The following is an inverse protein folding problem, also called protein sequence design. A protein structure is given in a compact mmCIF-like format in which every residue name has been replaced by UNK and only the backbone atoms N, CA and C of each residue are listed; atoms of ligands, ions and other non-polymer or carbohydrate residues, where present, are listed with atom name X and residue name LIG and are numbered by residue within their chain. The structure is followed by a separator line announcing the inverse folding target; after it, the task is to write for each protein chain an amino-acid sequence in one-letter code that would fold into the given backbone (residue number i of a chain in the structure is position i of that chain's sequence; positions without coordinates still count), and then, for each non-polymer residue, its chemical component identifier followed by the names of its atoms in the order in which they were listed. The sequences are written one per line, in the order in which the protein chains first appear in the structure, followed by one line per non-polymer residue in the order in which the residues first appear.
data_IF_397073754317
#
_entry.id   IF_397073754317
#
_cell.length_a   1.000
_cell.length_b   1.000
_cell.length_c   1.000
_cell.angle_alpha   90.00
_cell.angle_beta   90.00
_cell.angle_gamma   90.00
#
_symmetry.space_group_name_H-M   'P 1'
#
loop_
_entity.id
_entity.type
_entity.pdbx_description
1 polymer ?
#
# COMPACT_ATOMS: atom_id res chain seq x y z
N UNK A 1 -4.03 6.68 0.87
CA UNK A 1 -3.19 5.52 0.49
C UNK A 1 -2.98 4.04 1.01
N UNK A 2 -2.93 3.35 0.74
CA UNK A 2 -3.46 1.91 1.37
C UNK A 2 -2.60 2.16 2.79
N UNK A 3 -1.32 2.26 2.95
CA UNK A 3 -0.13 1.96 3.38
C UNK A 3 -0.45 2.48 4.49
N UNK A 4 -1.02 3.97 4.63
CA UNK A 4 -1.13 4.76 5.54
C UNK A 4 -2.43 4.23 6.37
N UNK A 5 -3.57 4.36 5.16
CA UNK A 5 -4.39 3.01 6.35
C UNK A 5 -4.23 1.81 7.06
N UNK A 6 -3.22 1.11 6.76
CA UNK A 6 -3.15 -0.07 7.08
C UNK A 6 -2.14 0.24 8.57
N UNK A 7 -1.18 1.21 8.66
CA UNK A 7 -0.53 1.78 9.81
C UNK A 7 -1.64 2.65 10.78
N UNK A 8 -2.53 3.05 10.47
CA UNK A 8 -3.93 3.61 10.75
C UNK A 8 -4.55 2.42 11.88
N UNK A 9 -5.07 1.50 11.32
CA UNK A 9 -5.61 0.72 11.44
C UNK A 9 -4.53 -0.49 12.29
N UNK A 10 -3.29 -0.18 12.10
CA UNK A 10 -2.40 -1.43 13.09
C UNK A 10 -2.39 -0.10 14.39
N UNK A 11 -2.56 1.12 14.59
CA UNK A 11 -2.83 1.60 15.51
C UNK A 11 -3.92 1.68 16.43
N UNK A 12 -5.21 1.46 15.81
CA UNK A 12 -6.02 1.54 16.60
C UNK A 12 -6.37 0.23 17.21
N UNK A 13 -5.46 -1.32 16.25
CA UNK A 13 -5.63 -2.18 17.26
C UNK A 13 -4.73 -2.22 18.49
N UNK A 14 -3.46 -1.58 18.14
CA UNK A 14 -2.71 -1.58 19.52
C UNK A 14 -3.27 -1.00 20.41
N UNK A 15 -4.23 0.13 20.63
CA UNK A 15 -4.66 0.94 21.34
C UNK A 15 -6.07 -0.33 21.75
N UNK A 16 -6.52 -0.85 21.31
CA UNK A 16 -7.20 -1.87 22.02
C UNK A 16 -7.07 -2.71 22.53
N UNK A 17 -5.58 -3.36 21.87
CA UNK A 17 -4.92 -4.64 22.69
C UNK A 17 -4.37 -4.19 24.20
N UNK A 18 -4.13 -2.84 24.55
CA UNK A 18 -4.05 -1.75 25.16
C UNK A 18 -4.84 -1.68 26.21
N UNK A 19 -6.01 -1.65 26.07
CA UNK A 19 -7.44 -1.48 26.69
C UNK A 19 -7.86 -2.81 27.19
N UNK A 20 -7.59 -3.84 26.16
CA UNK A 20 -7.59 -5.09 26.93
C UNK A 20 -7.09 -5.68 28.20
N UNK A 21 -5.71 -5.28 27.95
CA UNK A 21 -4.78 -5.46 28.99
C UNK A 21 -4.95 -5.08 30.34
N UNK A 22 -5.38 -3.67 29.96
CA UNK A 22 -6.12 -3.02 31.28
C UNK A 22 -7.26 -3.27 32.14
N UNK A 23 -8.20 -4.25 31.36
CA UNK A 23 -9.63 -4.56 31.80
C UNK A 23 -9.07 -6.00 32.63
N UNK A 24 -7.96 -6.45 32.52
CA UNK A 24 -7.67 -7.81 33.17
C UNK A 24 -7.61 -7.76 34.40
N UNK A 25 -7.35 -6.46 34.80
CA UNK A 25 -7.38 -5.92 36.07
C UNK A 25 -8.43 -5.56 36.68
N UNK A 26 -9.41 -5.49 36.07
CA UNK A 26 -10.98 -5.31 36.07
C UNK A 26 -11.63 -6.83 37.14
N UNK A 27 -12.58 -6.61 37.98
CA UNK A 27 -13.14 -8.44 37.80
C UNK A 27 -13.82 -8.44 36.88
N UNK A 28 -14.71 -10.00 36.92
CA UNK A 28 -14.92 -10.29 35.53
C UNK A 28 -16.01 -11.18 37.04
N UNK A 29 -17.32 -11.02 35.91
CA UNK A 29 -18.44 -11.57 36.55
C UNK A 29 -18.92 -12.85 35.16
N UNK A 30 -18.97 -14.20 35.52
CA UNK A 30 -19.39 -15.19 35.13
C UNK A 30 -20.82 -15.49 35.45
N UNK A 31 -22.22 -15.85 34.74
CA UNK A 31 -23.43 -16.94 34.58
C UNK A 31 -23.50 -17.67 33.73
N UNK A 32 -23.48 -19.40 34.49
CA UNK A 32 -23.61 -20.89 33.39
C UNK A 32 -24.56 -21.42 34.15
N UNK A 33 -25.27 -21.69 33.10
CA UNK A 33 -26.83 -22.57 33.59
C UNK A 33 -26.12 -24.25 32.77
N UNK A 34 -25.76 -24.95 33.85
CA UNK A 34 -26.04 -26.44 33.28
C UNK A 34 -27.02 -27.26 33.53
N UNK A 35 -27.26 -27.88 32.56
CA UNK A 35 -27.99 -29.26 32.56
C UNK A 35 -27.51 -30.48 32.40
N UNK A 36 -27.22 -31.22 33.59
CA UNK A 36 -26.41 -32.59 33.09
C UNK A 36 -27.50 -33.53 33.25
N UNK A 37 -27.43 -34.46 32.35
CA UNK A 37 -28.45 -36.05 32.20
C UNK A 37 -27.55 -37.22 32.65
N UNK A 38 -27.17 -37.74 33.54
CA UNK A 38 -26.80 -38.88 33.72
C UNK A 38 -27.30 -40.48 34.03
N UNK A 39 -27.80 -41.04 32.86
CA UNK A 39 -28.18 -42.64 32.91
C UNK A 39 -27.53 -43.52 33.69
N UNK A 40 -27.37 -44.73 34.19
CA UNK A 40 -27.08 -45.52 34.95
C UNK A 40 -26.01 -45.41 35.47
N UNK A 41 -26.24 -44.28 36.75
CA UNK A 41 -24.72 -43.70 37.90
C UNK A 41 -24.65 -44.85 38.73
N UNK A 42 -25.23 -45.83 39.16
CA UNK A 42 -24.99 -46.34 40.45
C UNK A 42 -25.95 -47.70 40.24
N UNK A 43 -25.43 -49.09 40.99
CA UNK A 43 -26.66 -50.32 41.80
C UNK A 43 -28.03 -49.49 41.93
N UNK A 44 -27.59 -48.20 42.69
CA UNK A 44 -28.84 -47.56 43.55
C UNK A 44 -29.18 -46.08 42.87
N UNK A 45 -29.16 -45.77 41.97
CA UNK A 45 -29.48 -44.89 41.45
C UNK A 45 -29.42 -44.63 39.60
N UNK A 46 -30.88 -44.53 39.42
CA UNK A 46 -31.12 -45.28 37.72
C UNK A 46 -30.78 -43.73 37.10
N UNK A 47 -31.04 -42.75 37.38
CA UNK A 47 -31.23 -41.36 36.51
C UNK A 47 -30.87 -40.59 37.83
N UNK A 48 -30.34 -39.36 37.05
CA UNK A 48 -29.60 -38.48 37.93
C UNK A 48 -29.99 -36.85 36.69
N UNK A 49 -30.95 -36.00 37.08
CA UNK A 49 -31.30 -34.89 36.19
C UNK A 49 -30.58 -34.23 37.10
N UNK A 50 -29.36 -32.96 36.69
CA UNK A 50 -29.20 -32.00 37.77
C UNK A 50 -29.18 -30.70 36.89
N UNK A 51 -29.90 -29.65 37.08
CA UNK A 51 -29.95 -28.27 36.68
C UNK A 51 -28.74 -27.58 37.93
N UNK A 52 -27.76 -26.96 37.56
CA UNK A 52 -26.91 -25.93 38.34
C UNK A 52 -26.98 -24.32 37.54
N UNK A 53 -27.34 -23.63 38.12
CA UNK A 53 -27.02 -22.47 38.00
C UNK A 53 -25.68 -21.33 38.88
N UNK A 54 -25.10 -21.15 38.44
CA UNK A 54 -23.59 -20.94 38.86
C UNK A 54 -23.51 -19.48 38.36
N UNK A 55 -23.32 -18.52 39.38
CA UNK A 55 -22.86 -17.31 39.47
C UNK A 55 -21.38 -17.01 40.16
N UNK A 56 -20.09 -16.42 39.35
CA UNK A 56 -19.08 -16.43 39.62
C UNK A 56 -18.16 -15.14 39.45
N UNK A 57 -17.55 -14.40 40.32
CA UNK A 57 -17.17 -13.04 40.57
C UNK A 57 -15.48 -13.08 41.09
N UNK A 58 -14.90 -13.14 39.87
CA UNK A 58 -13.21 -13.43 39.84
C UNK A 58 -12.64 -11.92 39.82
N UNK A 59 -11.76 -11.63 41.36
CA UNK A 59 -10.91 -10.55 40.91
C UNK A 59 -9.53 -10.44 41.42
N UNK A 60 -8.91 -10.71 40.15
CA UNK A 60 -7.44 -10.83 40.17
C UNK A 60 -6.60 -9.43 40.78
N UNK A 61 -6.58 -9.42 42.28
CA UNK A 61 -6.05 -8.01 42.97
C UNK A 61 -4.88 -8.34 43.09
N UNK A 62 -3.59 -9.41 42.59
CA UNK A 62 -2.60 -9.43 42.99
C UNK A 62 -1.82 -10.63 41.54
N UNK A 63 -1.05 -10.39 40.93
CA UNK A 63 -0.17 -11.29 39.69
C UNK A 63 1.28 -11.24 40.10
N UNK A 64 2.08 -10.43 40.85
CA UNK A 64 3.15 -10.56 41.07
C UNK A 64 3.66 -9.41 39.86
N UNK A 65 3.02 -8.84 39.67
CA UNK A 65 3.70 -7.90 38.98
C UNK A 65 3.19 -7.67 37.20
N UNK A 66 3.32 -9.47 36.77
CA UNK A 66 2.83 -9.77 35.45
C UNK A 66 1.87 -8.96 34.77
N UNK A 67 0.62 -8.50 34.98
CA UNK A 67 -0.24 -7.90 34.30
C UNK A 67 -0.26 -6.42 34.42
N UNK A 68 0.80 -5.88 35.22
CA UNK A 68 1.08 -4.21 35.08
C UNK A 68 2.54 -4.45 33.94
N UNK A 69 2.98 -5.22 34.09
CA UNK A 69 4.15 -5.68 32.56
C UNK A 69 3.62 -5.45 31.42
N UNK A 70 2.64 -6.26 31.05
CA UNK A 70 1.63 -6.59 30.18
C UNK A 70 1.15 -5.22 29.53
N UNK A 71 0.36 -4.56 30.47
CA UNK A 71 -0.07 -3.10 30.58
C UNK A 71 1.03 -2.14 29.88
N UNK A 72 2.37 -2.41 30.53
CA UNK A 72 3.74 -1.08 30.20
C UNK A 72 3.92 -1.48 28.80
N UNK A 73 4.40 -3.21 28.55
CA UNK A 73 4.79 -3.58 27.37
C UNK A 73 3.69 -3.44 26.50
N UNK A 74 2.41 -3.11 26.52
CA UNK A 74 0.97 -2.83 25.52
C UNK A 74 1.23 -1.54 25.08
N UNK A 75 1.42 -0.70 25.92
CA UNK A 75 1.37 1.16 26.17
C UNK A 75 2.79 1.31 25.22
N UNK A 76 4.24 0.90 25.03
CA UNK A 76 4.66 0.87 24.51
C UNK A 76 4.89 0.05 23.24
N UNK A 77 4.01 -0.65 23.16
CA UNK A 77 4.28 -1.05 21.58
C UNK A 77 2.88 0.04 20.83
N UNK A 78 1.98 0.10 21.90
CA UNK A 78 1.47 1.77 20.99
C UNK A 78 2.01 2.49 20.78
N UNK A 79 3.05 3.34 21.28
CA UNK A 79 3.67 4.12 21.16
C UNK A 79 4.58 4.07 19.78
N UNK A 80 4.68 2.88 19.65
CA UNK A 80 5.79 2.22 18.33
C UNK A 80 5.09 2.47 17.47
N UNK A 81 4.04 1.68 17.44
CA UNK A 81 2.70 1.90 16.10
C UNK A 81 2.43 3.27 15.80
N UNK A 82 2.35 4.07 16.66
CA UNK A 82 2.25 5.85 16.76
C UNK A 82 3.06 6.32 15.80
N UNK A 83 4.62 5.68 16.16
CA UNK A 83 5.44 6.43 15.60
C UNK A 83 5.70 5.58 13.84
N UNK A 84 5.48 4.53 13.65
CA UNK A 84 5.24 3.80 12.68
C UNK A 84 4.43 4.53 11.61
N UNK A 85 3.36 4.91 11.75
CA UNK A 85 2.29 5.78 11.19
C UNK A 85 2.82 6.85 11.29
N UNK A 86 3.35 7.24 11.57
CA UNK A 86 4.10 8.77 11.32
C UNK A 86 5.24 8.83 10.21
N UNK A 87 5.80 7.36 10.59
CA UNK A 87 7.08 7.85 9.41
C UNK A 87 6.54 6.88 7.82
N UNK A 88 5.42 6.24 8.03
CA UNK A 88 4.75 5.84 7.18
C UNK A 88 3.71 6.92 6.29
N UNK A 89 3.20 8.05 7.03
CA UNK A 89 3.02 9.28 6.48
C UNK A 89 3.96 10.31 5.99
N UNK A 90 5.18 10.31 6.36
CA UNK A 90 6.10 10.91 5.99
C UNK A 90 7.08 10.31 5.01
N UNK A 91 7.28 9.14 4.28
CA UNK A 91 7.56 8.48 3.54
C UNK A 91 7.17 8.79 2.34
N UNK A 92 5.50 8.37 2.52
CA UNK A 92 4.31 9.19 1.10
C UNK A 92 4.21 9.87 1.02
N UNK A 93 4.69 10.97 1.75
CA UNK A 93 4.94 12.95 1.42
C UNK A 93 6.22 12.33 0.47
N UNK A 94 7.44 12.22 1.01
CA UNK A 94 8.33 11.59 0.10
C UNK A 94 8.12 10.99 -1.12
N UNK A 95 7.34 10.05 -1.19
CA UNK A 95 6.88 9.04 -2.59
C UNK A 95 6.89 9.69 -3.70
N UNK A 96 5.04 10.61 -2.71
CA UNK A 96 4.41 11.44 -3.58
C UNK A 96 5.35 13.15 -4.51
N UNK A 97 6.16 13.73 -3.28
CA UNK A 97 7.38 14.41 -3.93
C UNK A 97 8.16 14.57 -4.84
N UNK A 98 8.69 12.61 -4.98
CA UNK A 98 9.40 12.10 -5.97
C UNK A 98 8.55 11.60 -7.05
N UNK A 99 7.38 11.53 -6.95
CA UNK A 99 6.81 10.98 -8.26
C UNK A 99 6.28 12.26 -9.35
N UNK A 100 5.79 13.12 -8.31
CA UNK A 100 5.99 14.61 -8.61
C UNK A 100 7.07 15.11 -9.64
N UNK A 101 8.34 14.96 -9.08
CA UNK A 101 9.66 15.84 -9.58
C UNK A 101 9.88 15.13 -10.95
N UNK A 102 9.38 13.70 -10.99
CA UNK A 102 9.87 12.84 -12.30
C UNK A 102 8.94 12.48 -13.46
N UNK A 103 7.68 13.16 -12.48
CA UNK A 103 6.49 13.64 -13.37
C UNK A 103 6.74 14.93 -14.22
N UNK A 104 7.66 15.78 -13.91
CA UNK A 104 7.33 17.13 -14.72
C UNK A 104 8.82 16.66 -15.21
N UNK A 105 10.08 15.88 -14.39
CA UNK A 105 11.18 15.92 -15.46
C UNK A 105 11.03 15.02 -16.92
N UNK A 106 9.90 14.07 -16.95
CA UNK A 106 9.72 13.34 -18.00
C UNK A 106 8.63 14.24 -18.91
N UNK A 107 8.11 14.96 -18.39
CA UNK A 107 7.09 16.01 -19.54
C UNK A 107 8.60 17.29 -20.04
N UNK A 108 9.15 17.49 -19.13
CA UNK A 108 10.30 18.13 -20.02
C UNK A 108 10.94 17.92 -20.88
N UNK A 109 11.24 16.11 -20.78
CA UNK A 109 12.11 15.28 -21.60
C UNK A 109 11.47 14.86 -23.08
N UNK A 110 9.96 14.18 -22.98
CA UNK A 110 8.88 14.60 -23.85
C UNK A 110 9.05 15.53 -25.24
N UNK A 111 8.80 16.59 -24.50
CA UNK A 111 8.92 18.04 -24.80
C UNK A 111 9.93 17.85 -26.19
N UNK A 112 11.06 17.82 -25.19
CA UNK A 112 12.71 18.09 -26.52
C UNK A 112 12.57 16.95 -27.24
N UNK A 113 12.28 15.85 -27.22
CA UNK A 113 12.21 14.58 -28.06
C UNK A 113 11.22 14.92 -28.88
N UNK A 114 9.99 15.22 -28.87
CA UNK A 114 9.08 15.50 -30.23
C UNK A 114 9.43 16.78 -31.31
N UNK A 115 10.34 18.14 -30.13
CA UNK A 115 10.96 18.73 -31.20
C UNK A 115 12.35 17.63 -31.98
N UNK A 116 13.18 17.37 -31.18
CA UNK A 116 13.94 16.58 -32.24
C UNK A 116 13.24 15.38 -33.25
N UNK A 117 12.26 14.67 -33.02
CA UNK A 117 11.57 14.16 -34.09
C UNK A 117 11.14 15.15 -35.25
N UNK A 118 10.87 16.18 -34.72
CA UNK A 118 10.57 17.64 -35.72
C UNK A 118 11.75 17.76 -36.80
N UNK A 119 13.08 18.12 -35.87
CA UNK A 119 14.08 18.35 -36.71
C UNK A 119 14.66 17.69 -37.42
N UNK A 120 14.67 15.95 -37.07
CA UNK A 120 15.39 15.23 -37.76
C UNK A 120 14.36 14.58 -38.89
N UNK A 121 13.20 14.95 -39.08
CA UNK A 121 11.92 14.96 -40.21
C UNK A 121 12.33 15.88 -41.03
N UNK A 122 12.55 17.45 -41.05
CA UNK A 122 13.12 18.02 -41.75
C UNK A 122 14.21 17.97 -42.08
N UNK A 123 15.82 17.17 -41.74
CA UNK A 123 16.63 17.01 -41.90
C UNK A 123 16.96 16.27 -43.10
N UNK A 124 15.94 15.05 -42.85
CA UNK A 124 15.84 14.15 -43.68
C UNK A 124 15.05 14.26 -44.82
N UNK A 125 14.10 15.29 -44.91
CA UNK A 125 13.13 15.72 -46.18
C UNK A 125 14.42 16.75 -46.81
N UNK A 126 15.10 17.35 -46.38
CA UNK A 126 16.06 18.21 -46.80
C UNK A 126 17.30 17.81 -47.74
N UNK A 127 17.86 16.55 -46.74
CA UNK A 127 18.86 15.35 -47.62
C UNK A 127 18.17 14.92 -48.89
N UNK A 128 16.92 14.14 -48.96
CA UNK A 128 15.92 13.16 -49.71
C UNK A 128 15.78 14.41 -50.85
N UNK A 129 15.61 15.57 -50.65
CA UNK A 129 15.42 16.80 -51.98
C UNK A 129 16.66 16.72 -52.55
N UNK A 130 17.93 17.11 -51.53
CA UNK A 130 19.27 17.24 -52.69
C UNK A 130 19.69 16.29 -53.42
N UNK A 131 19.25 15.04 -52.28
CA UNK A 131 19.63 13.67 -53.36
C UNK A 131 18.88 13.67 -55.11
N UNK A 132 17.99 13.71 -54.81
CA UNK A 132 16.78 14.14 -55.85
C UNK A 132 17.54 15.03 -57.28
N UNK A 133 18.35 16.08 -56.10
CA UNK A 133 18.58 16.65 -57.51
C UNK A 133 20.20 16.60 -57.76
N UNK A 134 20.43 15.41 -57.48
CA UNK A 134 22.37 14.59 -57.64
C UNK A 134 23.10 15.94 -56.81
N UNK A 135 22.90 16.33 -56.14
CA UNK A 135 23.90 16.92 -54.71
C UNK A 135 24.24 16.24 -53.60
N UNK A 136 23.81 14.74 -53.51
CA UNK A 136 23.58 14.29 -52.42
C UNK A 136 23.52 12.78 -52.94
N UNK A 137 24.79 11.33 -51.89
CA UNK A 137 24.95 10.25 -52.08
C UNK A 137 23.67 9.92 -51.25
N UNK A 138 24.05 8.29 -52.31
CA UNK A 138 22.55 7.31 -51.37
C UNK A 138 22.90 7.13 -49.55
N UNK A 139 23.80 7.08 -49.39
CA UNK A 139 24.74 7.13 -48.26
C UNK A 139 24.02 7.85 -46.66
N UNK A 140 24.34 8.92 -47.41
CA UNK A 140 24.00 10.17 -46.39
C UNK A 140 22.33 10.48 -46.50
N UNK A 141 21.43 9.93 -47.58
CA UNK A 141 19.84 9.43 -47.58
C UNK A 141 19.58 8.32 -46.11
N UNK A 142 19.99 7.47 -46.70
CA UNK A 142 20.12 6.30 -45.41
C UNK A 142 20.68 6.31 -43.86
N UNK A 143 21.71 7.55 -43.87
CA UNK A 143 22.33 7.87 -42.36
C UNK A 143 21.14 8.58 -42.06
N UNK A 144 20.61 9.87 -42.79
CA UNK A 144 19.44 10.93 -41.76
C UNK A 144 18.14 9.74 -41.59
N UNK A 145 17.85 9.07 -42.60
CA UNK A 145 16.75 8.03 -42.35
C UNK A 145 16.44 7.20 -40.86
N UNK A 146 18.30 6.76 -40.70
CA UNK A 146 18.61 5.87 -39.81
C UNK A 146 18.26 6.92 -38.19
N UNK A 147 18.82 8.30 -38.95
CA UNK A 147 18.54 9.15 -37.48
C UNK A 147 17.13 9.57 -37.13
N UNK A 148 16.22 9.34 -37.96
CA UNK A 148 14.67 10.12 -38.06
C UNK A 148 14.15 8.70 -37.16
N UNK A 149 14.46 7.61 -37.64
CA UNK A 149 13.78 6.37 -36.87
C UNK A 149 14.17 6.23 -35.54
N UNK A 150 15.67 6.21 -35.29
CA UNK A 150 16.13 6.50 -33.69
C UNK A 150 15.24 7.52 -32.83
N UNK A 151 15.11 8.84 -33.49
CA UNK A 151 14.04 9.47 -32.83
C UNK A 151 12.98 9.33 -32.58
N UNK A 152 12.67 8.68 -33.63
CA UNK A 152 10.92 8.23 -33.41
C UNK A 152 10.87 7.16 -32.63
N UNK A 153 11.81 5.96 -32.30
CA UNK A 153 12.19 5.72 -31.29
C UNK A 153 11.82 5.53 -29.98
N UNK A 154 12.83 7.02 -29.71
CA UNK A 154 13.03 8.05 -28.71
C UNK A 154 11.63 8.37 -28.12
N UNK A 155 10.99 8.96 -29.21
CA UNK A 155 9.55 9.39 -28.76
C UNK A 155 8.56 8.52 -28.06
N UNK A 156 8.42 7.49 -29.19
CA UNK A 156 7.77 6.07 -27.89
C UNK A 156 8.13 5.97 -26.97
N UNK A 157 9.24 5.52 -26.73
CA UNK A 157 9.95 5.10 -25.57
C UNK A 157 9.71 6.49 -24.38
N UNK A 158 9.71 7.80 -24.96
CA UNK A 158 10.02 8.90 -23.84
C UNK A 158 7.96 9.17 -23.82
N UNK A 159 6.93 8.92 -24.21
CA UNK A 159 5.60 8.55 -24.43
C UNK A 159 5.01 7.32 -23.35
N UNK A 160 5.87 6.15 -23.91
CA UNK A 160 5.19 5.14 -22.35
C UNK A 160 6.03 5.72 -21.03
N UNK A 161 6.90 6.45 -20.87
CA UNK A 161 8.15 6.65 -19.90
C UNK A 161 6.95 7.74 -19.10
N UNK A 162 6.86 8.36 -19.53
CA UNK A 162 5.23 9.63 -19.51
C UNK A 162 4.70 9.39 -18.89
N UNK A 163 3.72 8.56 -19.82
CA UNK A 163 2.43 7.88 -18.96
C UNK A 163 2.33 7.02 -17.54
N UNK A 164 3.61 6.32 -17.71
CA UNK A 164 3.84 5.38 -16.49
C UNK A 164 4.37 6.12 -15.31
N UNK A 165 4.82 7.15 -15.44
CA UNK A 165 4.72 8.71 -14.19
C UNK A 165 3.53 9.06 -14.15
N UNK A 166 2.84 9.21 -14.30
CA UNK A 166 1.47 9.67 -14.55
C UNK A 166 0.67 8.67 -13.40
N UNK A 167 0.78 7.15 -14.14
CA UNK A 167 0.38 5.98 -13.21
C UNK A 167 1.20 6.31 -11.78
N UNK A 168 2.14 6.15 -11.61
CA UNK A 168 2.85 6.02 -10.40
C UNK A 168 2.87 7.31 -9.31
N UNK A 169 2.57 8.43 -10.01
CA UNK A 169 1.93 9.38 -9.30
C UNK A 169 0.52 9.13 -8.35
N UNK A 170 -0.58 8.90 -9.48
CA UNK A 170 -1.82 7.85 -9.16
C UNK A 170 -1.46 7.21 -7.93
N UNK A 171 -1.05 6.00 -8.18
CA UNK A 171 -0.52 5.19 -7.28
C UNK A 171 0.24 5.63 -5.84
N UNK A 172 0.82 6.89 -6.24
CA UNK A 172 1.45 7.49 -4.64
C UNK A 172 0.69 8.43 -3.80
N UNK A 173 -0.37 8.80 -4.19
CA UNK A 173 -2.06 9.82 -4.23
C UNK A 173 -2.73 8.96 -3.44
N UNK A 174 -2.76 7.37 -4.42
CA UNK A 174 -3.60 6.32 -3.55
C UNK A 174 -4.90 6.11 -4.03
N UNK A 175 -4.79 7.14 -5.75
CA UNK A 175 -6.04 7.05 -6.32
C UNK A 175 -6.35 6.21 -7.31
N UNK A 176 -4.80 5.29 -7.70
CA UNK A 176 -5.29 4.24 -8.43
C UNK A 176 -5.81 3.10 -8.40
N UNK A 177 -6.77 2.86 -8.76
CA UNK A 177 -7.56 2.15 -8.71
C UNK A 177 -8.66 1.33 -9.62
N UNK A 178 -9.19 0.38 -9.96
CA UNK A 178 -9.62 0.13 -11.42
C UNK A 178 -11.21 0.90 -11.55
N UNK A 179 -11.81 1.36 -10.50
CA UNK A 179 -12.68 2.77 -11.23
C UNK A 179 -12.42 3.89 -12.08
N UNK A 180 -10.76 4.59 -11.44
CA UNK A 180 -10.26 5.17 -12.01
C UNK A 180 -9.60 5.43 -13.47
N UNK A 181 -9.33 3.46 -13.71
CA UNK A 181 -9.39 3.10 -14.60
C UNK A 181 -9.77 3.03 -15.87
N UNK A 182 -11.34 3.01 -15.23
CA UNK A 182 -12.28 2.37 -16.32
C UNK A 182 -12.25 1.02 -16.78
N UNK A 183 -11.54 -0.17 -16.03
CA UNK A 183 -11.33 -1.65 -15.90
C UNK A 183 -12.26 -1.95 -15.81
N UNK A 184 -13.43 -2.94 -16.19
CA UNK A 184 -14.08 -3.87 -15.83
C UNK A 184 -14.02 -5.37 -15.82
#
# INVERSE_FOLDING_TARGET
NPDILIAKLDLEKSEKDLEISESDLKPTASLSLERSYTDDLSATVDEKEQDILKATLSWPFYSGGKKRSTINKNSNLTTRKRLLLDDAVRTNETNVASAWSSLQSLESFLSSVKVQVKSSQIAYEGIAAEYERGSRNTLDVIQSNALLLSAQISLANSEKNYLMAQYNLLKAVGLLNSQYLNLK
#
